data_IF_895038948332
#
_entry.id   IF_895038948332
#
_cell.length_a   1.000
_cell.length_b   1.000
_cell.length_c   1.000
_cell.angle_alpha   90.00
_cell.angle_beta   90.00
_cell.angle_gamma   90.00
#
_symmetry.space_group_name_H-M   'P 1'
#
loop_
_entity.id
_entity.type
_entity.pdbx_description
1 polymer ?
#
# COMPACT_ATOMS: atom_id res chain seq x y z
N UNK A 1 19.02 8.03 1.61
CA UNK A 1 17.93 8.35 2.82
C UNK A 1 17.94 7.55 3.90
N UNK A 2 17.49 6.42 3.71
CA UNK A 2 17.14 4.60 4.22
C UNK A 2 18.67 4.49 5.18
N UNK A 3 19.33 4.79 4.66
CA UNK A 3 20.98 4.58 5.24
C UNK A 3 21.06 5.85 6.53
N UNK A 4 21.22 7.15 6.50
CA UNK A 4 21.01 7.90 7.14
C UNK A 4 20.58 7.58 8.62
N UNK A 5 18.80 7.58 7.86
CA UNK A 5 17.86 6.88 9.31
C UNK A 5 18.18 5.94 10.10
N UNK A 6 18.69 5.06 9.57
CA UNK A 6 19.14 3.54 10.00
C UNK A 6 20.40 4.11 11.09
N UNK A 7 21.33 4.80 10.62
CA UNK A 7 22.48 4.96 11.16
C UNK A 7 22.02 5.96 12.26
N UNK A 8 20.99 6.75 12.32
CA UNK A 8 20.82 7.44 12.95
C UNK A 8 19.95 6.45 14.16
N UNK A 9 19.06 5.47 13.89
CA UNK A 9 18.53 4.58 15.01
C UNK A 9 19.40 4.27 15.71
N UNK A 10 20.53 4.09 14.99
CA UNK A 10 21.53 3.04 15.53
C UNK A 10 22.68 3.19 16.32
N UNK A 11 22.68 4.71 16.30
CA UNK A 11 23.09 5.75 17.01
C UNK A 11 22.53 6.18 18.08
N UNK A 12 21.29 6.25 17.96
CA UNK A 12 20.77 6.47 19.32
C UNK A 12 20.41 5.54 19.86
N UNK A 13 20.25 4.14 19.57
CA UNK A 13 20.34 3.01 20.18
C UNK A 13 21.45 2.90 21.07
N UNK A 14 22.53 2.58 20.18
CA UNK A 14 23.66 2.07 21.22
C UNK A 14 24.47 3.59 21.88
N UNK A 15 23.83 4.33 21.59
CA UNK A 15 23.89 5.62 23.33
C UNK A 15 23.37 5.48 24.26
N UNK A 16 21.50 5.19 24.24
CA UNK A 16 20.65 4.94 25.34
C UNK A 16 21.38 3.83 25.91
N UNK A 17 22.05 2.19 25.17
CA UNK A 17 22.46 1.46 25.75
C UNK A 17 23.70 1.22 26.43
N UNK A 18 24.61 2.54 26.25
CA UNK A 18 25.90 2.61 26.71
C UNK A 18 25.47 3.34 27.92
N UNK A 19 24.56 3.91 28.34
CA UNK A 19 23.83 4.75 29.40
C UNK A 19 23.23 4.06 30.31
N UNK A 20 22.31 3.24 29.91
CA UNK A 20 22.13 1.95 30.60
C UNK A 20 22.90 1.19 31.28
N UNK A 21 23.86 0.72 30.67
CA UNK A 21 25.32 0.32 31.35
C UNK A 21 25.79 1.15 32.68
N UNK A 22 25.69 2.36 32.58
CA UNK A 22 26.58 3.37 33.60
C UNK A 22 25.91 2.91 35.18
N UNK A 23 26.54 2.93 36.18
CA UNK A 23 26.47 2.84 37.15
C UNK A 23 25.89 3.94 38.04
N UNK A 24 26.33 5.50 37.32
CA UNK A 24 25.81 6.69 37.65
C UNK A 24 23.90 7.03 37.47
N UNK A 25 23.38 6.13 36.83
CA UNK A 25 22.29 6.70 36.19
C UNK A 25 20.71 5.69 37.65
N UNK A 26 20.17 6.46 37.95
CA UNK A 26 19.01 6.41 38.76
C UNK A 26 18.09 5.28 38.43
N UNK A 27 17.37 4.69 39.13
CA UNK A 27 16.30 3.05 38.55
C UNK A 27 15.43 3.85 37.71
N UNK A 28 15.39 4.72 37.94
CA UNK A 28 14.26 5.55 37.71
C UNK A 28 14.09 6.02 35.79
N UNK A 29 15.16 6.45 35.84
CA UNK A 29 15.82 7.17 34.37
C UNK A 29 16.16 5.82 33.45
N UNK A 30 16.62 4.75 34.03
CA UNK A 30 17.23 3.51 33.54
C UNK A 30 15.87 2.93 33.12
N UNK A 31 14.49 2.83 33.84
CA UNK A 31 13.75 2.32 33.10
C UNK A 31 12.55 3.68 32.29
N UNK A 32 12.88 4.29 32.09
CA UNK A 32 12.73 5.56 30.93
C UNK A 32 13.45 5.34 29.97
N UNK A 33 14.72 5.04 30.21
CA UNK A 33 15.28 4.45 28.71
C UNK A 33 15.19 3.06 28.11
N UNK A 34 14.43 2.54 29.21
CA UNK A 34 14.18 0.92 28.53
C UNK A 34 12.82 1.16 27.63
N UNK A 35 11.65 1.82 28.18
CA UNK A 35 10.66 2.25 27.34
C UNK A 35 11.23 3.29 25.95
N UNK A 36 11.76 4.15 26.21
CA UNK A 36 12.56 4.55 24.79
C UNK A 36 12.71 3.63 23.88
N UNK A 37 13.84 2.15 24.38
CA UNK A 37 14.13 1.45 23.53
C UNK A 37 13.51 0.54 22.92
N UNK A 38 12.49 0.60 23.80
CA UNK A 38 10.70 -0.68 23.44
C UNK A 38 10.24 0.03 22.23
N UNK A 39 10.09 1.20 22.20
CA UNK A 39 9.04 2.55 21.48
C UNK A 39 10.12 2.67 20.46
N UNK A 40 11.45 2.82 20.14
CA UNK A 40 12.05 2.73 18.61
C UNK A 40 12.07 1.27 18.11
N UNK A 41 12.20 0.19 19.26
CA UNK A 41 12.51 -1.24 18.20
C UNK A 41 11.02 -1.70 17.88
N UNK A 42 9.28 -0.91 18.06
CA UNK A 42 8.75 -1.00 17.19
C UNK A 42 8.19 -0.08 16.56
N UNK A 43 9.09 1.22 16.34
CA UNK A 43 8.64 2.10 15.31
C UNK A 43 9.77 1.77 14.27
N UNK A 44 10.91 1.02 14.51
CA UNK A 44 11.99 0.58 13.83
C UNK A 44 11.36 0.27 12.40
N UNK A 45 10.16 -1.18 12.30
CA UNK A 45 9.73 -2.00 11.22
C UNK A 45 8.92 -1.59 10.24
N UNK A 46 8.08 -0.21 11.02
CA UNK A 46 7.09 0.43 10.28
C UNK A 46 8.03 1.71 9.50
N UNK A 47 8.90 2.33 9.62
CA UNK A 47 9.62 2.83 9.21
C UNK A 47 10.75 2.28 8.07
N UNK A 48 11.63 1.32 7.98
CA UNK A 48 11.98 0.78 7.01
C UNK A 48 10.76 -0.12 6.03
N UNK A 49 9.52 -0.27 6.44
CA UNK A 49 8.62 -0.65 5.26
C UNK A 49 8.26 0.42 4.77
N UNK A 50 8.44 2.02 5.18
CA UNK A 50 8.11 3.29 4.61
C UNK A 50 9.46 4.21 3.64
N UNK A 51 10.24 3.06 3.70
CA UNK A 51 11.47 2.88 2.96
C UNK A 51 11.90 1.89 1.63
N UNK A 52 11.38 0.92 1.70
CA UNK A 52 10.46 -0.20 0.66
C UNK A 52 10.29 0.72 -0.70
N UNK A 53 10.79 -0.03 -1.82
CA UNK A 53 9.75 0.53 -3.19
C UNK A 53 8.81 -0.08 -2.94
N UNK A 54 7.50 0.27 -4.06
CA UNK A 54 6.04 -0.39 -4.04
C UNK A 54 6.63 -2.07 -4.58
N UNK A 55 7.10 -2.59 -5.34
CA UNK A 55 7.75 -4.12 -5.73
C UNK A 55 8.17 -3.89 -4.44
N UNK A 56 9.24 -4.39 -3.47
CA UNK A 56 9.29 -4.98 -2.40
C UNK A 56 8.17 -4.84 -1.25
N UNK A 57 7.37 -3.86 -1.15
CA UNK A 57 6.52 -4.19 -0.81
C UNK A 57 5.51 -5.45 -1.05
N UNK A 58 5.17 -5.20 -2.26
CA UNK A 58 4.30 -6.77 -2.87
C UNK A 58 4.89 -7.68 -2.41
N UNK A 59 6.16 -7.53 -2.92
CA UNK A 59 6.73 -8.75 -2.56
C UNK A 59 6.90 -9.74 -0.81
N UNK A 60 6.20 -8.37 -0.09
CA UNK A 60 6.64 -8.55 1.31
C UNK A 60 5.07 -8.87 1.55
N UNK A 61 4.10 -8.45 1.16
CA UNK A 61 2.48 -8.66 1.20
C UNK A 61 2.10 -10.42 0.73
N UNK A 62 3.13 -10.85 -0.57
CA UNK A 62 2.76 -12.07 -1.18
C UNK A 62 3.37 -12.84 0.16
N UNK A 63 4.47 -12.77 0.54
CA UNK A 63 5.28 -13.25 1.84
C UNK A 63 4.25 -13.40 2.89
N UNK A 64 4.23 -12.71 3.13
CA UNK A 64 2.82 -12.73 4.44
C UNK A 64 1.16 -13.43 4.19
N UNK A 65 0.77 -13.21 2.91
CA UNK A 65 -0.13 -13.97 2.23
C UNK A 65 0.22 -15.58 2.66
N UNK A 66 1.24 -15.91 2.00
CA UNK A 66 1.92 -17.55 2.14
C UNK A 66 1.96 -17.86 3.29
N UNK A 67 1.98 -17.14 4.73
CA UNK A 67 2.59 -17.63 6.05
C UNK A 67 0.93 -17.36 6.30
N UNK A 68 0.25 -16.37 6.47
CA UNK A 68 -1.31 -16.84 6.64
C UNK A 68 -2.02 -18.16 6.10
N UNK A 69 -1.72 -18.24 4.72
CA UNK A 69 -2.38 -19.73 4.03
C UNK A 69 -1.48 -20.67 4.98
N UNK A 70 -0.45 -20.46 5.24
CA UNK A 70 0.25 -21.81 6.51
C UNK A 70 0.29 -22.21 7.69
N UNK A 71 -0.39 -21.38 8.11
CA UNK A 71 -0.90 -20.98 9.53
C UNK A 71 -2.27 -21.11 9.97
N UNK A 72 -3.08 -21.49 8.58
CA UNK A 72 -4.41 -21.86 8.49
C UNK A 72 -5.29 -20.48 9.15
N UNK A 73 -4.93 -19.08 9.18
CA UNK A 73 -5.84 -18.36 9.43
C UNK A 73 -7.42 -17.99 8.76
N UNK A 74 -7.91 -16.97 9.64
CA UNK A 74 -9.30 -17.37 9.48
C UNK A 74 -9.41 -16.83 7.37
N UNK A 75 -10.10 -17.73 7.01
CA UNK A 75 -10.36 -17.85 5.22
C UNK A 75 -10.20 -16.07 5.24
N UNK A 76 -11.68 -14.79 5.83
CA UNK A 76 -12.01 -14.10 5.54
C UNK A 76 -11.00 -12.70 5.42
N UNK A 77 -9.74 -13.40 5.84
CA UNK A 77 -8.38 -12.50 6.13
C UNK A 77 -7.80 -12.59 5.30
N UNK A 78 -7.22 -13.99 4.61
CA UNK A 78 -6.61 -14.52 3.76
C UNK A 78 -7.16 -13.59 2.59
N UNK A 79 -8.86 -13.69 2.09
CA UNK A 79 -9.40 -13.17 0.98
C UNK A 79 -9.23 -11.75 1.23
N UNK A 80 -9.10 -11.09 1.97
CA UNK A 80 -9.17 -9.77 2.03
C UNK A 80 -7.48 -9.11 1.80
N UNK A 81 -6.78 -10.38 1.69
CA UNK A 81 -5.07 -9.73 1.93
C UNK A 81 -5.12 -9.85 0.41
N UNK A 82 -5.63 -10.85 -0.12
CA UNK A 82 -5.33 -11.61 -1.79
C UNK A 82 -5.90 -10.51 -2.43
N UNK A 83 -7.15 -9.91 -1.74
CA UNK A 83 -7.51 -8.68 -2.45
C UNK A 83 -6.86 -7.68 -2.87
N UNK A 84 -6.70 -6.76 -1.76
CA UNK A 84 -5.45 -5.95 -1.44
C UNK A 84 -3.97 -5.97 -2.50
N UNK A 85 -3.85 -7.11 -2.39
CA UNK A 85 -2.38 -7.70 -3.61
C UNK A 85 -2.70 -7.15 -4.94
N UNK A 86 -4.00 -7.68 -5.22
CA UNK A 86 -3.88 -7.88 -6.17
C UNK A 86 -4.57 -6.16 -7.11
N UNK A 87 -5.39 -5.53 -6.42
CA UNK A 87 -6.14 -4.66 -6.77
C UNK A 87 -4.62 -3.64 -6.85
N UNK A 88 -3.73 -4.05 -6.28
CA UNK A 88 -1.99 -3.00 -5.88
C UNK A 88 -1.95 -3.65 -7.28
N UNK A 89 -1.70 -4.63 -7.64
CA UNK A 89 -0.67 -4.81 -8.93
C UNK A 89 -2.09 -4.46 -10.01
N UNK A 90 -3.37 -4.56 -10.17
CA UNK A 90 -4.01 -3.96 -11.29
C UNK A 90 -4.32 -2.56 -11.44
N UNK A 91 -4.03 -1.94 -10.49
CA UNK A 91 -3.62 -0.34 -10.17
C UNK A 91 -2.25 -0.06 -10.84
N UNK A 92 -1.35 -0.14 -10.28
CA UNK A 92 -0.41 -0.29 -10.95
C UNK A 92 -0.05 -0.46 -12.32
N UNK A 93 -0.75 -1.33 -12.52
CA UNK A 93 -0.36 -2.14 -14.02
C UNK A 93 -1.60 -0.97 -14.99
N UNK A 94 -2.76 -0.64 -14.60
CA UNK A 94 -3.29 0.27 -15.12
C UNK A 94 -2.50 1.56 -15.76
N UNK A 95 -2.38 2.33 -15.10
CA UNK A 95 -1.62 3.47 -15.06
C UNK A 95 -1.20 4.59 -16.14
N UNK A 96 -0.22 3.33 -16.82
CA UNK A 96 0.71 3.63 -17.50
C UNK A 96 -0.71 3.78 -19.00
N UNK A 97 -1.79 2.97 -18.79
CA UNK A 97 -2.60 2.63 -19.87
C UNK A 97 -3.65 4.21 -19.71
N UNK A 98 -3.84 4.68 -18.83
CA UNK A 98 -4.54 5.76 -18.30
C UNK A 98 -4.50 7.08 -19.00
N UNK A 99 -2.37 6.87 -18.64
CA UNK A 99 -1.47 8.10 -19.39
C UNK A 99 -1.93 8.01 -20.66
N UNK A 100 -1.52 7.18 -21.47
CA UNK A 100 -1.42 6.83 -22.85
C UNK A 100 -2.88 7.31 -24.01
N UNK A 101 -4.06 7.03 -22.63
CA UNK A 101 -5.53 7.24 -23.51
C UNK A 101 -5.63 8.69 -23.40
N UNK A 102 -5.83 9.50 -22.12
CA UNK A 102 -5.74 10.69 -22.16
C UNK A 102 -5.37 11.18 -20.64
N UNK A 103 -3.51 11.46 -20.23
CA UNK A 103 -3.61 11.83 -18.71
C UNK A 103 -4.58 13.20 -17.87
N UNK A 104 -4.78 13.58 -19.06
CA UNK A 104 -5.55 15.00 -18.66
C UNK A 104 -6.82 15.54 -18.12
N UNK A 105 -8.00 14.20 -18.97
CA UNK A 105 -8.83 13.79 -18.31
C UNK A 105 -9.34 12.83 -17.51
N UNK A 106 -8.26 11.80 -17.74
CA UNK A 106 -8.03 10.91 -16.44
C UNK A 106 -7.44 11.27 -15.14
N UNK A 107 -6.91 12.24 -15.08
CA UNK A 107 -6.09 12.56 -13.73
C UNK A 107 -6.72 12.56 -12.65
N UNK A 108 -8.58 12.71 -12.31
CA UNK A 108 -9.24 12.22 -11.46
C UNK A 108 -8.93 10.94 -11.02
N UNK A 109 -9.36 10.09 -11.91
CA UNK A 109 -8.79 8.27 -11.96
C UNK A 109 -7.72 7.95 -11.45
N UNK A 110 -6.65 8.59 -11.93
CA UNK A 110 -5.01 8.57 -11.71
C UNK A 110 -4.98 8.66 -9.93
N UNK A 111 -5.54 10.00 -9.60
CA UNK A 111 -5.30 10.35 -8.02
C UNK A 111 -5.97 9.17 -7.29
N UNK A 112 -7.76 8.68 -7.91
CA UNK A 112 -7.99 7.84 -7.24
C UNK A 112 -7.22 6.59 -6.82
N UNK A 113 -6.39 6.09 -7.81
CA UNK A 113 -5.54 4.84 -8.00
C UNK A 113 -4.54 4.98 -7.49
N UNK A 114 -3.90 6.47 -7.26
CA UNK A 114 -2.34 6.17 -6.62
C UNK A 114 -3.11 6.57 -5.02
N UNK A 115 -4.23 7.06 -4.60
CA UNK A 115 -4.75 7.12 -2.89
C UNK A 115 -4.53 5.98 -2.61
N UNK A 116 -5.32 5.06 -3.43
CA UNK A 116 -5.55 3.69 -3.18
C UNK A 116 -4.29 2.81 -3.18
N UNK A 117 -3.65 3.20 -3.91
CA UNK A 117 -2.27 2.51 -3.73
C UNK A 117 -1.61 2.68 -2.30
N UNK A 118 -1.75 4.21 -1.75
CA UNK A 118 -0.94 4.94 -0.99
C UNK A 118 -1.73 4.31 0.46
N UNK A 119 -2.90 4.26 0.57
CA UNK A 119 -3.64 3.55 1.62
C UNK A 119 -3.18 2.13 2.05
N UNK A 120 -3.09 1.29 0.56
CA UNK A 120 -2.51 -0.32 0.84
C UNK A 120 -1.23 -0.10 1.13
N UNK A 121 -0.18 0.96 0.90
CA UNK A 121 1.27 0.80 1.48
C UNK A 121 1.30 1.34 3.18
N UNK A 122 0.41 2.35 3.33
CA UNK A 122 0.91 2.64 4.62
C UNK A 122 0.44 1.60 5.64
N UNK A 123 -0.59 0.67 5.17
CA UNK A 123 -1.04 -0.14 6.40
C UNK A 123 -0.12 -1.84 5.97
N UNK A 124 0.91 -1.69 5.96
CA UNK A 124 2.19 -2.49 6.02
C UNK A 124 1.61 -3.75 5.14
N UNK A 125 1.82 -4.76 5.83
CA UNK A 125 2.05 -6.31 5.57
C UNK A 125 0.31 -6.95 5.43
N UNK A 126 -0.23 -6.18 6.46
CA UNK A 126 -1.90 -6.74 6.45
C UNK A 126 -2.84 -5.56 6.18
N UNK A 127 -3.37 -5.65 5.11
CA UNK A 127 -4.54 -4.86 4.52
C UNK A 127 -5.96 -4.80 5.95
N UNK A 128 -5.39 -3.77 6.68
CA UNK A 128 -6.89 -3.43 7.50
C UNK A 128 -7.73 -2.94 7.33
N UNK A 129 -7.54 -1.99 5.81
CA UNK A 129 -7.96 -0.53 5.52
C UNK A 129 -10.25 -1.37 4.71
N UNK A 130 -10.69 -0.15 4.52
CA UNK A 130 -11.82 -0.37 3.78
C UNK A 130 -11.85 -0.11 2.40
N UNK A 131 -12.20 -1.16 1.50
CA UNK A 131 -11.94 -1.00 0.25
C UNK A 131 -12.73 0.23 -0.09
N UNK A 132 -12.31 0.49 -1.53
CA UNK A 132 -13.75 1.67 -2.42
C UNK A 132 -15.16 1.32 -2.35
N UNK A 133 -16.21 1.69 -2.15
CA UNK A 133 -17.34 1.55 -2.45
C UNK A 133 -17.61 1.66 -3.61
N UNK A 134 -19.07 0.94 -4.41
CA UNK A 134 -19.04 0.99 -5.51
C UNK A 134 -19.20 2.46 -6.04
N UNK A 135 -19.92 2.95 -5.24
CA UNK A 135 -20.28 4.69 -5.56
C UNK A 135 -19.09 5.61 -5.86
N UNK A 136 -18.02 5.47 -4.82
CA UNK A 136 -16.58 5.64 -5.16
C UNK A 136 -15.54 5.83 -6.32
N UNK A 137 -15.69 4.19 -7.20
CA UNK A 137 -15.37 3.63 -8.00
C UNK A 137 -16.03 4.14 -9.36
N UNK A 138 -18.13 3.87 -9.09
CA UNK A 138 -18.21 4.88 -10.58
C UNK A 138 -18.17 6.50 -10.64
N UNK A 139 -17.84 6.89 -9.61
CA UNK A 139 -17.64 8.18 -9.84
C UNK A 139 -16.30 8.76 -10.17
N UNK A 140 -14.75 8.06 -9.52
CA UNK A 140 -13.77 7.71 -10.08
C UNK A 140 -13.44 7.67 -11.60
N UNK A 141 -14.50 6.63 -12.22
CA UNK A 141 -14.42 6.51 -13.55
C UNK A 141 -15.45 6.98 -14.67
N UNK A 142 -16.49 7.58 -13.90
CA UNK A 142 -17.30 8.52 -14.40
C UNK A 142 -16.62 9.21 -15.72
N UNK A 143 -15.55 9.94 -16.09
CA UNK A 143 -15.23 10.62 -17.20
C UNK A 143 -14.38 10.16 -18.00
N UNK A 144 -14.15 8.87 -17.87
CA UNK A 144 -13.51 8.02 -18.62
C UNK A 144 -14.74 7.03 -19.09
N UNK A 145 -16.06 6.78 -18.62
CA UNK A 145 -17.08 5.76 -19.48
C UNK A 145 -17.81 7.05 -20.12
N UNK A 146 -18.08 8.72 -19.49
CA UNK A 146 -18.97 9.15 -20.66
C UNK A 146 -18.42 10.78 -21.48
N UNK A 147 -16.53 10.46 -21.52
CA UNK A 147 -15.77 11.35 -22.20
C UNK A 147 -14.93 10.29 -23.09
N UNK A 148 -14.35 9.86 -22.28
CA UNK A 148 -12.96 9.26 -23.03
C UNK A 148 -13.35 7.68 -23.75
N UNK A 149 -14.13 7.09 -23.09
CA UNK A 149 -14.28 5.96 -23.76
C UNK A 149 -15.36 6.07 -25.45
N UNK A 150 -16.34 7.49 -25.54
CA UNK A 150 -17.23 7.48 -26.06
C UNK A 150 -16.29 8.01 -27.34
N UNK A 151 -15.48 9.35 -26.71
CA UNK A 151 -14.36 9.23 -28.16
C UNK A 151 -13.52 9.03 -28.75
N UNK A 152 -13.70 7.86 -28.65
CA UNK A 152 -12.85 6.83 -29.45
C UNK A 152 -13.34 6.89 -30.66
N UNK A 153 -14.75 6.75 -30.62
CA UNK A 153 -15.18 5.88 -31.71
C UNK A 153 -14.74 4.83 -32.70
N UNK A 154 -15.00 3.91 -33.79
CA UNK A 154 -14.47 2.78 -34.06
C UNK A 154 -13.02 2.43 -34.35
N UNK A 155 -12.43 3.39 -33.18
CA UNK A 155 -10.60 3.44 -33.60
C UNK A 155 -9.68 2.12 -32.71
N UNK A 156 -9.62 1.28 -33.58
CA UNK A 156 -8.68 -0.22 -32.83
C UNK A 156 -7.20 0.51 -32.04
N UNK A 157 -6.69 1.62 -32.10
CA UNK A 157 -5.31 2.44 -32.07
C UNK A 157 -5.31 2.07 -30.21
N UNK A 158 -5.89 2.11 -29.99
CA UNK A 158 -5.67 2.16 -28.17
C UNK A 158 -6.87 1.27 -27.57
N UNK A 159 -7.38 0.23 -28.63
CA UNK A 159 -7.90 -1.07 -27.70
C UNK A 159 -7.53 -1.68 -26.24
N UNK A 160 -6.36 -2.32 -26.60
CA UNK A 160 -5.99 -2.57 -25.36
C UNK A 160 -5.84 -1.49 -24.33
N UNK A 161 -5.47 -0.48 -24.18
CA UNK A 161 -5.60 0.42 -23.27
C UNK A 161 -7.32 0.46 -22.60
N UNK A 162 -8.01 0.54 -23.09
CA UNK A 162 -9.50 0.47 -22.49
C UNK A 162 -9.77 -1.40 -21.82
N UNK A 163 -9.65 -2.13 -22.69
CA UNK A 163 -9.73 -3.39 -21.95
C UNK A 163 -9.15 -3.41 -20.53
N UNK A 164 -7.75 -2.62 -20.80
CA UNK A 164 -7.11 -3.03 -19.33
C UNK A 164 -7.73 -1.71 -18.09
N UNK A 165 -7.64 -0.78 -18.67
CA UNK A 165 -8.78 -0.03 -17.82
C UNK A 165 -9.80 -0.54 -17.40
N UNK A 166 -10.85 -1.19 -17.91
CA UNK A 166 -12.14 -1.68 -17.72
C UNK A 166 -11.78 -3.24 -16.97
N UNK A 167 -11.24 -3.89 -17.09
CA UNK A 167 -10.91 -5.22 -16.16
C UNK A 167 -10.21 -4.28 -14.76
N UNK A 168 -9.73 -3.39 -14.62
CA UNK A 168 -9.41 -2.53 -13.38
C UNK A 168 -10.87 -2.36 -12.79
N UNK A 169 -11.79 -1.49 -13.31
CA UNK A 169 -12.93 -0.94 -13.05
C UNK A 169 -14.14 -2.42 -12.52
N UNK A 170 -13.95 -3.51 -13.47
CA UNK A 170 -14.51 -4.81 -13.06
C UNK A 170 -13.94 -4.97 -11.50
N UNK A 171 -12.96 -5.44 -11.47
CA UNK A 171 -12.22 -6.05 -10.10
C UNK A 171 -13.03 -5.34 -9.06
N UNK A 172 -12.70 -3.46 -9.42
CA UNK A 172 -12.75 -2.73 -8.36
C UNK A 172 -14.17 -3.00 -7.90
N UNK A 173 -15.28 -2.96 -8.70
CA UNK A 173 -16.91 -3.11 -8.40
C UNK A 173 -17.04 -4.57 -8.09
N UNK A 174 -16.07 -5.83 -7.84
CA UNK A 174 -16.68 -6.80 -7.47
C UNK A 174 -15.84 -6.99 -5.98
N UNK A 175 -15.06 -6.03 -5.01
CA UNK A 175 -14.65 -5.83 -4.17
C UNK A 175 -15.64 -5.87 -3.16
N UNK A 176 -16.57 -5.22 -3.55
CA UNK A 176 -17.87 -5.19 -2.64
C UNK A 176 -19.28 -5.76 -2.69
N UNK A 177 -18.99 -7.08 -3.77
CA UNK A 177 -20.11 -7.92 -3.70
C UNK A 177 -19.61 -9.29 -2.94
N UNK A 178 -18.89 -9.44 -1.69
CA UNK A 178 -18.35 -10.43 -0.97
C UNK A 178 -18.49 -10.32 0.61
N UNK A 179 -19.08 -8.87 0.23
CA UNK A 179 -19.47 -8.83 2.38
C UNK A 179 -20.85 -9.28 2.62
#
# INVERSE_FOLDING_TARGET
MTNYIEKYFNTVLGNIERHLNSSEISAEEKEKMKTRIELINELRPNIEWQFKTSESKQVSRIQHLAMLRRMDELPHLIKKQEKAINIYEESKRAMPYLEAVNLTLNKPLTEFLNDLCDKIDIKGYSYTGNFPTITETQEAFKTYFEIIKPAQGNGNMFKECYEKIESLYSELMKLNETD
#
